data_IF_849097447981
#
_entry.id   IF_849097447981
#
_cell.length_a   1.000
_cell.length_b   1.000
_cell.length_c   1.000
_cell.angle_alpha   90.00
_cell.angle_beta   90.00
_cell.angle_gamma   90.00
#
_symmetry.space_group_name_H-M   'P 1'
#
loop_
_entity.id
_entity.type
_entity.pdbx_description
1 polymer ?
#
# COMPACT_ATOMS: atom_id res chain seq x y z
N UNK A 1 -12.50 25.00 -23.34
CA UNK A 1 -12.13 25.22 -22.04
C UNK A 1 -11.86 23.92 -20.78
N UNK A 2 -12.78 22.92 -20.85
CA UNK A 2 -12.66 21.93 -19.59
C UNK A 2 -11.80 21.19 -20.05
N UNK A 3 -11.80 20.85 -21.35
CA UNK A 3 -10.36 19.72 -21.82
C UNK A 3 -9.12 20.93 -21.71
N UNK A 4 -9.24 22.27 -22.18
CA UNK A 4 -7.67 22.78 -22.47
C UNK A 4 -7.51 22.92 -20.68
N UNK A 5 -7.92 23.13 -20.09
CA UNK A 5 -8.00 22.77 -18.37
C UNK A 5 -7.44 21.19 -18.20
N UNK A 6 -7.59 20.26 -18.55
CA UNK A 6 -7.39 18.57 -18.76
C UNK A 6 -5.87 18.96 -18.86
N UNK A 7 -5.58 18.81 -19.93
CA UNK A 7 -4.26 19.19 -20.62
C UNK A 7 -3.22 20.00 -19.89
N UNK A 8 -3.75 21.22 -19.54
CA UNK A 8 -2.36 22.22 -18.86
C UNK A 8 -2.53 21.13 -17.55
N UNK A 9 -3.32 20.81 -16.57
CA UNK A 9 -3.09 20.30 -15.71
C UNK A 9 -2.21 18.92 -15.52
N UNK A 10 -2.73 17.93 -16.68
CA UNK A 10 -2.05 17.26 -16.99
C UNK A 10 -0.35 17.20 -17.20
N UNK A 11 -0.19 18.12 -17.68
CA UNK A 11 1.34 18.63 -18.21
C UNK A 11 1.55 19.03 -16.84
N UNK A 12 0.87 19.93 -16.06
CA UNK A 12 1.70 19.94 -14.64
C UNK A 12 2.27 18.85 -13.61
N UNK A 13 1.67 17.42 -13.52
CA UNK A 13 1.08 16.81 -12.72
C UNK A 13 2.66 15.86 -13.66
N UNK A 14 2.53 15.63 -14.68
CA UNK A 14 3.85 15.10 -15.76
C UNK A 14 5.30 15.95 -15.41
N UNK A 15 5.03 17.73 -15.03
CA UNK A 15 6.52 18.25 -15.09
C UNK A 15 6.88 18.18 -13.36
N UNK A 16 5.81 17.53 -12.45
CA UNK A 16 6.12 17.56 -11.05
C UNK A 16 6.26 16.30 -11.17
N UNK A 17 6.03 15.26 -11.72
CA UNK A 17 6.75 13.77 -11.43
C UNK A 17 8.30 13.68 -12.19
N UNK A 18 8.47 14.11 -13.10
CA UNK A 18 9.69 14.12 -13.98
C UNK A 18 11.25 15.17 -13.15
N UNK A 19 10.62 15.61 -12.49
CA UNK A 19 11.56 16.37 -11.21
C UNK A 19 11.43 15.40 -9.86
N UNK A 20 10.92 14.32 -9.81
CA UNK A 20 11.27 13.78 -8.57
C UNK A 20 12.33 12.80 -8.34
N UNK A 21 13.22 12.35 -9.51
CA UNK A 21 14.14 11.61 -9.70
C UNK A 21 13.92 9.79 -9.91
N UNK A 22 14.70 9.18 -10.45
CA UNK A 22 14.54 7.55 -10.28
C UNK A 22 13.82 7.44 -9.19
N UNK A 23 12.52 6.77 -9.28
CA UNK A 23 11.36 6.47 -8.12
C UNK A 23 11.08 5.18 -8.63
N UNK A 24 10.71 4.19 -7.28
CA UNK A 24 10.37 2.30 -7.22
C UNK A 24 9.21 2.80 -6.88
N UNK A 25 8.51 1.46 -7.39
CA UNK A 25 7.54 0.79 -6.68
C UNK A 25 8.66 -0.17 -5.52
N UNK A 26 8.37 -0.13 -4.32
CA UNK A 26 9.32 -1.33 -3.63
C UNK A 26 8.54 -1.89 -2.37
N UNK A 27 8.69 -3.23 -2.59
CA UNK A 27 8.19 -4.00 -1.15
C UNK A 27 9.28 -5.32 -1.06
N UNK A 28 8.40 -5.49 0.23
CA UNK A 28 9.58 -6.74 0.45
C UNK A 28 8.47 -8.42 0.66
N UNK A 29 9.03 -9.59 0.40
CA UNK A 29 8.41 -10.25 0.39
C UNK A 29 6.85 -10.83 0.81
N UNK A 30 6.16 -11.06 0.57
CA UNK A 30 4.57 -11.31 1.43
C UNK A 30 4.80 -12.40 2.26
N UNK A 31 5.07 -13.89 1.39
CA UNK A 31 4.99 -14.57 2.10
C UNK A 31 6.31 -14.45 3.54
N UNK A 32 7.04 -13.56 3.65
CA UNK A 32 7.78 -13.97 4.92
C UNK A 32 7.18 -14.11 6.08
N UNK A 33 7.37 -14.78 7.33
CA UNK A 33 6.92 -14.62 8.80
C UNK A 33 6.70 -13.83 9.07
N UNK A 34 5.18 -13.78 10.30
CA UNK A 34 4.98 -12.38 10.36
C UNK A 34 5.78 -11.37 11.46
N UNK A 35 6.25 -10.60 11.22
CA UNK A 35 6.70 -9.74 11.93
C UNK A 35 6.44 -8.79 12.89
N UNK A 36 5.36 -8.17 12.61
CA UNK A 36 4.58 -7.08 13.31
C UNK A 36 3.49 -7.47 13.58
N UNK A 37 3.84 -8.41 15.62
CA UNK A 37 2.45 -9.33 16.08
C UNK A 37 1.30 -8.18 16.83
N UNK A 38 1.91 -7.30 17.24
CA UNK A 38 1.57 -6.32 18.19
C UNK A 38 0.95 -5.01 17.82
N UNK A 39 0.08 -4.10 18.37
CA UNK A 39 0.08 -2.98 17.91
C UNK A 39 1.55 -2.18 18.65
N UNK A 40 1.84 -2.40 19.37
CA UNK A 40 3.26 -2.08 19.78
C UNK A 40 4.78 -2.54 18.61
N UNK A 41 4.59 -3.32 18.18
CA UNK A 41 5.62 -3.80 17.11
C UNK A 41 5.35 -2.62 15.72
N UNK A 42 4.14 -2.67 15.27
CA UNK A 42 3.69 -1.56 14.37
C UNK A 42 4.07 -0.13 14.53
N UNK A 43 3.39 0.19 15.78
CA UNK A 43 4.32 1.71 16.53
C UNK A 43 6.00 1.55 16.08
N UNK A 44 6.46 0.49 16.93
CA UNK A 44 8.00 0.60 16.72
C UNK A 44 8.29 0.99 15.33
N UNK A 45 7.71 -0.15 14.73
CA UNK A 45 8.36 -0.19 13.04
C UNK A 45 7.61 1.31 12.07
N UNK A 46 6.49 1.99 12.36
CA UNK A 46 6.71 3.51 12.07
C UNK A 46 7.50 4.42 12.79
N UNK A 47 7.94 4.21 13.93
CA UNK A 47 9.22 5.13 14.45
C UNK A 47 10.19 5.19 14.13
N UNK A 48 10.21 4.19 13.66
CA UNK A 48 12.16 4.07 13.05
C UNK A 48 12.20 3.80 11.56
N UNK A 49 11.05 3.71 11.09
CA UNK A 49 10.95 4.05 9.60
C UNK A 49 11.26 5.84 9.51
N UNK A 50 10.78 6.05 10.13
CA UNK A 50 10.77 7.76 10.54
C UNK A 50 12.04 8.58 10.28
N UNK A 51 12.85 8.11 11.68
CA UNK A 51 14.20 7.76 12.05
C UNK A 51 14.99 7.06 10.40
N UNK A 52 14.94 6.26 10.05
CA UNK A 52 15.42 6.00 8.72
C UNK A 52 15.56 6.91 7.26
N UNK A 53 14.09 7.61 7.81
CA UNK A 53 13.98 8.54 6.27
C UNK A 53 14.86 10.01 6.39
N UNK A 54 14.53 10.43 8.27
CA UNK A 54 15.28 11.47 8.44
C UNK A 54 16.95 11.52 8.49
N UNK A 55 17.71 9.68 8.52
CA UNK A 55 19.41 9.75 8.33
C UNK A 55 19.14 9.42 7.19
N UNK A 56 18.52 9.60 5.99
CA UNK A 56 18.46 9.70 4.76
C UNK A 56 18.09 10.46 3.52
N UNK A 57 18.65 11.49 3.78
CA UNK A 57 17.69 12.93 3.40
C UNK A 57 17.94 12.96 1.95
N UNK A 58 18.68 12.12 1.42
CA UNK A 58 18.52 11.97 -0.17
C UNK A 58 17.21 10.90 -0.78
N UNK A 59 16.46 10.31 0.30
CA UNK A 59 15.62 9.12 0.09
C UNK A 59 14.22 10.19 0.44
N UNK A 60 13.36 10.08 -0.68
CA UNK A 60 11.43 10.68 -0.77
C UNK A 60 10.87 9.75 -0.75
N UNK A 61 9.97 9.10 0.65
CA UNK A 61 9.13 8.64 0.79
C UNK A 61 7.69 9.25 0.04
N UNK A 62 6.85 8.57 -1.05
CA UNK A 62 5.24 9.92 -1.31
C UNK A 62 4.48 8.53 -0.13
N UNK A 63 4.40 7.08 -0.34
CA UNK A 63 3.19 6.20 -0.24
C UNK A 63 4.21 5.11 0.53
N UNK A 64 3.63 4.82 2.09
CA UNK A 64 4.34 3.77 2.67
C UNK A 64 3.10 2.83 3.24
N UNK A 65 3.38 1.44 3.66
CA UNK A 65 2.26 0.75 4.32
C UNK A 65 3.00 -0.62 4.47
N UNK A 66 2.95 -0.55 6.15
CA UNK A 66 3.28 -1.73 7.04
C UNK A 66 2.18 -2.68 6.65
N UNK A 67 2.82 -3.92 6.76
CA UNK A 67 2.00 -4.65 6.81
C UNK A 67 2.40 -6.06 7.74
N UNK A 68 1.40 -6.77 8.48
CA UNK A 68 2.07 -7.89 9.15
C UNK A 68 3.56 -8.58 9.24
N UNK A 69 3.94 -8.75 7.99
CA UNK A 69 4.94 -9.51 7.64
C UNK A 69 5.91 -8.96 6.53
N UNK A 70 5.60 -7.79 5.83
CA UNK A 70 6.01 -7.04 4.57
C UNK A 70 5.58 -5.62 4.89
N UNK A 71 6.16 -4.79 3.53
CA UNK A 71 6.02 -3.73 3.71
C UNK A 71 6.78 -3.51 2.14
N UNK A 72 5.74 -2.37 1.73
CA UNK A 72 5.14 -1.37 0.52
C UNK A 72 6.06 -0.02 0.67
N UNK A 73 6.67 0.50 -0.01
CA UNK A 73 7.18 1.97 -0.90
C UNK A 73 6.69 2.56 -1.81
N UNK A 74 5.93 3.37 -2.10
CA UNK A 74 6.79 4.41 -3.50
C UNK A 74 7.52 5.27 -2.27
N UNK A 75 9.01 5.54 -3.58
CA UNK A 75 10.29 5.64 -2.69
C UNK A 75 11.47 6.35 -4.19
N UNK A 76 11.61 7.47 -3.77
CA UNK A 76 12.64 8.04 -4.87
C UNK A 76 14.02 8.28 -4.25
N UNK A 77 15.17 7.71 -5.13
CA UNK A 77 16.00 8.20 -4.34
C UNK A 77 17.40 7.11 -5.59
N UNK A 78 18.62 6.99 -5.51
CA UNK A 78 19.89 6.15 -6.08
C UNK A 78 18.89 4.52 -5.27
N UNK A 79 19.27 3.72 -6.57
CA UNK A 79 18.91 2.50 -5.94
C UNK A 79 19.86 1.79 -4.51
N UNK A 80 21.12 2.67 -4.74
CA UNK A 80 22.12 2.00 -3.27
C UNK A 80 21.40 2.84 -2.27
N UNK A 81 21.11 3.73 -2.51
CA UNK A 81 20.85 5.13 -1.59
C UNK A 81 19.48 4.01 -0.62
N UNK A 82 18.34 3.79 -1.54
CA UNK A 82 17.78 3.19 -0.76
C UNK A 82 17.98 1.64 -0.28
N UNK A 83 18.69 0.52 -1.03
CA UNK A 83 19.18 -0.80 -0.33
C UNK A 83 20.00 -0.36 1.11
N UNK A 84 20.72 0.47 1.47
CA UNK A 84 21.59 1.31 2.50
C UNK A 84 20.42 1.94 3.29
N UNK A 85 19.54 2.73 3.01
CA UNK A 85 18.12 2.90 3.67
C UNK A 85 17.46 1.69 4.37
N UNK A 86 17.05 0.77 3.70
CA UNK A 86 16.31 -0.27 3.92
C UNK A 86 16.76 -1.57 4.86
N UNK A 87 18.20 -1.54 4.41
CA UNK A 87 19.13 -2.40 5.50
C UNK A 87 19.37 -1.76 6.79
N UNK A 88 19.21 -0.52 7.05
CA UNK A 88 19.36 0.52 8.10
C UNK A 88 18.37 -0.17 8.37
N UNK A 89 16.91 0.10 8.14
CA UNK A 89 15.75 -0.04 8.52
C UNK A 89 15.63 -1.38 9.38
N UNK A 90 16.02 -2.17 8.52
CA UNK A 90 16.17 -4.12 8.56
C UNK A 90 16.71 -4.23 10.53
N UNK A 91 17.92 -3.37 10.21
CA UNK A 91 19.26 -3.75 11.46
C UNK A 91 18.28 -2.94 12.70
N UNK A 92 17.82 -2.10 12.97
CA UNK A 92 17.11 -1.55 13.85
C UNK A 92 16.02 -2.29 14.23
N UNK A 93 14.80 -2.75 13.38
CA UNK A 93 13.95 -3.41 13.70
C UNK A 93 13.93 -4.95 14.16
N UNK A 94 15.04 -5.55 13.47
CA UNK A 94 15.96 -6.65 14.49
C UNK A 94 16.46 -6.19 15.80
N UNK A 95 16.98 -5.38 15.98
CA UNK A 95 17.25 -4.80 17.22
C UNK A 95 16.04 -4.70 18.17
N UNK A 96 15.26 -4.16 17.45
CA UNK A 96 13.83 -3.59 18.28
C UNK A 96 13.16 -5.18 18.51
N UNK A 97 13.45 -6.48 17.35
CA UNK A 97 12.66 -7.45 17.89
C UNK A 97 13.26 -8.74 18.73
N UNK A 98 14.67 -8.04 18.81
CA UNK A 98 15.44 -8.45 19.63
C UNK A 98 15.57 -10.02 19.35
N UNK A 99 15.65 -10.28 18.31
CA UNK A 99 15.88 -11.63 17.27
C UNK A 99 14.32 -12.59 17.60
N UNK A 100 13.51 -12.15 17.96
CA UNK A 100 12.35 -12.40 18.27
C UNK A 100 11.73 -13.47 16.59
N UNK A 101 12.28 -12.63 15.84
CA UNK A 101 11.66 -13.11 14.15
C UNK A 101 12.77 -13.59 13.53
N UNK A 102 13.31 -13.99 12.39
CA UNK A 102 14.63 -14.22 11.75
C UNK A 102 13.95 -13.27 10.61
N UNK A 103 14.83 -12.06 10.45
CA UNK A 103 14.72 -11.28 8.90
C UNK A 103 15.65 -11.54 8.13
N UNK A 104 16.41 -12.77 8.03
CA UNK A 104 17.14 -13.02 6.67
C UNK A 104 16.52 -12.88 5.53
N UNK A 105 15.48 -13.66 5.35
CA UNK A 105 14.91 -13.16 4.07
C UNK A 105 13.66 -12.36 4.17
N UNK A 106 14.02 -11.19 5.10
CA UNK A 106 12.92 -9.95 4.69
C UNK A 106 13.96 -8.70 3.95
N UNK A 107 13.80 -9.03 2.33
CA UNK A 107 14.41 -8.39 1.62
C UNK A 107 13.81 -7.20 0.81
N UNK A 108 14.08 -6.06 0.12
CA UNK A 108 13.30 -5.47 -0.24
C UNK A 108 13.81 -5.72 -1.40
N UNK A 109 13.02 -5.41 -2.86
CA UNK A 109 12.55 -5.33 -4.13
C UNK A 109 12.23 -4.65 -4.43
N UNK A 110 13.18 -3.81 -5.89
CA UNK A 110 12.82 -2.11 -6.54
C UNK A 110 12.13 -2.63 -7.64
N UNK A 111 11.14 -1.59 -8.14
CA UNK A 111 10.51 -2.05 -9.83
C UNK A 111 10.38 -0.29 -10.28
N UNK A 112 11.20 -0.08 -11.06
CA UNK A 112 11.67 0.79 -11.36
C UNK A 112 9.85 1.49 -12.53
N UNK A 113 9.95 2.75 -11.57
CA UNK A 113 8.65 3.61 -12.24
C UNK A 113 8.77 4.30 -13.67
N UNK A 114 8.78 4.47 -14.29
CA UNK A 114 8.85 4.83 -15.47
C UNK A 114 7.93 6.25 -16.25
N UNK A 115 6.81 6.12 -15.60
CA UNK A 115 5.64 6.94 -16.47
C UNK A 115 4.84 7.70 -14.85
N UNK A 116 3.93 8.93 -15.07
CA UNK A 116 3.16 9.18 -14.29
C UNK A 116 2.00 8.18 -14.23
N UNK A 117 1.42 7.57 -15.11
CA UNK A 117 0.19 6.37 -14.70
C UNK A 117 0.42 5.06 -13.94
N UNK A 118 1.90 4.89 -14.17
CA UNK A 118 2.29 3.86 -13.41
C UNK A 118 2.56 4.51 -11.65
N UNK A 119 3.34 5.35 -11.59
CA UNK A 119 3.32 6.12 -10.09
C UNK A 119 2.35 6.57 -9.69
N UNK A 120 1.36 6.94 -10.01
CA UNK A 120 -0.05 7.14 -9.67
C UNK A 120 -0.83 6.04 -9.21
N UNK A 121 -0.58 4.85 -9.96
CA UNK A 121 -1.13 3.53 -9.76
C UNK A 121 -0.48 2.71 -8.79
N UNK A 122 1.05 2.85 -8.62
CA UNK A 122 1.47 2.48 -7.06
C UNK A 122 1.33 3.12 -6.13
N UNK A 123 0.94 4.26 -6.07
CA UNK A 123 0.58 5.15 -4.74
C UNK A 123 -0.89 4.14 -4.27
N UNK A 124 -1.96 4.07 -5.49
CA UNK A 124 -2.83 3.50 -4.76
C UNK A 124 -2.61 2.53 -4.45
N UNK A 125 -2.20 1.32 -5.45
CA UNK A 125 -1.94 0.33 -5.04
C UNK A 125 -1.13 -0.21 -3.61
N UNK A 126 -0.06 0.60 -3.05
CA UNK A 126 0.21 0.78 -1.56
C UNK A 126 -0.68 1.03 -0.85
N UNK A 127 -1.32 2.06 -0.59
CA UNK A 127 -2.39 2.59 -0.52
C UNK A 127 -3.89 1.83 0.18
N UNK A 128 -3.92 1.00 -0.79
CA UNK A 128 -5.36 -0.24 -0.62
C UNK A 128 -5.05 -1.51 -0.08
N UNK A 129 -3.47 -1.53 -0.01
CA UNK A 129 -2.89 -2.99 0.83
C UNK A 129 -3.61 -3.36 1.99
N UNK A 130 -4.27 -2.64 2.94
CA UNK A 130 -4.54 -2.70 4.10
C UNK A 130 -5.82 -3.26 4.33
N UNK A 131 -6.55 -2.42 3.19
CA UNK A 131 -8.06 -2.67 2.94
C UNK A 131 -8.10 -3.52 2.33
N UNK A 132 -7.23 -4.55 1.55
CA UNK A 132 -7.66 -5.90 0.98
C UNK A 132 -7.45 -7.04 2.22
N UNK A 133 -6.30 -6.96 2.65
CA UNK A 133 -6.08 -7.69 3.56
C UNK A 133 -6.72 -7.97 5.20
N UNK A 134 -7.40 -6.83 4.96
CA UNK A 134 -8.21 -6.93 6.56
C UNK A 134 -9.70 -6.48 6.44
N UNK A 135 -10.63 -7.26 6.25
CA UNK A 135 -12.32 -6.90 6.14
C UNK A 135 -12.91 -5.60 7.03
N UNK A 136 -12.11 -5.28 8.30
CA UNK A 136 -12.54 -4.68 9.20
C UNK A 136 -12.05 -2.97 8.51
N UNK A 137 -11.23 -2.54 7.79
CA UNK A 137 -10.78 -1.15 7.48
C UNK A 137 -11.45 -0.56 6.26
N UNK A 138 -11.86 0.43 5.96
CA UNK A 138 -11.70 0.86 4.88
C UNK A 138 -10.61 1.19 3.95
N UNK A 139 -10.28 1.56 2.84
CA UNK A 139 -9.20 2.01 1.92
C UNK A 139 -8.59 3.29 2.73
N UNK A 140 -9.26 3.98 3.67
CA UNK A 140 -9.05 5.39 4.28
C UNK A 140 -8.68 5.13 5.73
N UNK A 141 -8.50 3.72 6.37
CA UNK A 141 -8.87 3.99 7.71
C UNK A 141 -8.04 2.39 8.33
N UNK A 142 -6.70 2.61 7.33
CA UNK A 142 -5.42 1.47 8.18
C UNK A 142 -4.66 2.29 8.16
N UNK A 143 -4.11 2.09 9.60
CA UNK A 143 -3.37 3.18 10.25
C UNK A 143 -2.08 3.22 10.25
N UNK A 144 -1.92 2.08 9.67
CA UNK A 144 -0.25 1.68 9.48
C UNK A 144 0.30 2.20 8.32
N UNK A 145 0.44 3.25 7.63
CA UNK A 145 0.46 3.69 5.96
C UNK A 145 0.09 4.93 6.36
N UNK A 146 -0.29 5.20 4.56
CA UNK A 146 -0.38 6.57 4.48
C UNK A 146 -1.82 6.40 3.73
N UNK A 147 -2.60 5.90 3.97
CA UNK A 147 -3.78 5.83 3.28
C UNK A 147 -4.97 6.70 3.96
N UNK A 148 -4.90 6.69 5.52
CA UNK A 148 -5.72 7.83 5.57
C UNK A 148 -5.87 9.39 5.79
N UNK A 149 -4.21 9.38 5.08
CA UNK A 149 -3.85 10.48 5.05
C UNK A 149 -4.31 11.25 3.53
N UNK A 150 -4.15 10.88 2.31
CA UNK A 150 -4.11 11.00 0.68
C UNK A 150 -5.63 11.78 0.92
N UNK A 151 -5.84 13.22 0.32
CA UNK A 151 -6.64 14.29 0.24
C UNK A 151 -7.50 14.14 1.30
N UNK A 152 -7.29 14.30 2.55
CA UNK A 152 -7.80 14.08 4.28
C UNK A 152 -7.32 15.28 4.66
N UNK A 153 -7.68 16.87 4.37
CA UNK A 153 -6.62 17.72 5.06
C UNK A 153 -7.44 17.91 6.41
N UNK A 154 -8.80 18.00 6.81
CA UNK A 154 -9.25 17.79 8.08
C UNK A 154 -8.40 16.79 8.65
N UNK A 155 -8.14 15.58 8.39
CA UNK A 155 -7.71 14.59 9.03
C UNK A 155 -6.16 14.94 9.29
N UNK A 156 -5.30 15.05 8.69
CA UNK A 156 -3.94 15.59 8.75
C UNK A 156 -3.95 16.83 9.37
N UNK A 157 -4.21 17.69 9.19
CA UNK A 157 -4.90 19.03 10.69
C UNK A 157 -4.98 18.32 12.01
N UNK A 158 -5.90 17.61 12.25
CA UNK A 158 -6.35 17.12 13.43
C UNK A 158 -5.19 16.21 14.04
N UNK A 159 -4.51 15.25 13.28
CA UNK A 159 -3.17 14.55 13.68
C UNK A 159 -1.93 15.34 14.24
N UNK A 160 -1.49 16.17 13.30
CA UNK A 160 -0.58 17.01 13.66
C UNK A 160 -1.31 18.43 14.76
N UNK A 161 -2.69 18.45 14.96
CA UNK A 161 -2.73 19.04 16.21
C UNK A 161 -2.99 18.04 17.54
N UNK A 162 -3.01 16.97 17.97
CA UNK A 162 -2.65 16.08 18.64
C UNK A 162 -1.21 15.72 18.86
N UNK A 163 -0.32 15.95 17.77
CA UNK A 163 1.13 15.76 18.24
C UNK A 163 1.38 16.35 19.26
N UNK A 164 2.57 16.01 19.82
CA UNK A 164 3.53 16.42 20.96
C UNK A 164 4.85 15.99 21.18
N UNK A 165 5.19 17.43 20.80
CA UNK A 165 6.88 17.08 21.00
C UNK A 165 7.10 16.14 22.34
N UNK A 166 8.65 15.22 22.09
CA UNK A 166 8.83 14.72 23.21
C UNK A 166 10.48 14.70 23.37
N UNK A 167 10.53 13.71 24.91
CA UNK A 167 11.82 14.42 25.14
C UNK A 167 12.96 13.13 24.88
N UNK A 168 14.16 13.59 25.00
CA UNK A 168 15.08 12.48 24.92
C UNK A 168 14.73 11.46 25.52
N UNK A 169 14.67 11.01 26.47
CA UNK A 169 14.35 9.68 26.98
C UNK A 169 13.44 8.84 25.98
N UNK A 170 11.86 9.70 26.14
CA UNK A 170 11.27 9.06 24.80
C UNK A 170 11.69 8.39 23.63
N UNK A 171 12.50 9.39 23.19
CA UNK A 171 12.84 9.45 22.07
C UNK A 171 14.11 8.34 21.72
N UNK A 172 14.88 7.98 22.52
CA UNK A 172 15.30 6.75 22.80
C UNK A 172 14.94 5.86 22.50
N UNK A 173 13.74 5.67 23.77
CA UNK A 173 12.79 4.71 24.39
C UNK A 173 12.00 4.15 22.87
N UNK A 174 11.28 4.86 22.14
CA UNK A 174 10.93 4.65 21.06
C UNK A 174 11.05 4.52 19.62
N UNK A 175 11.77 5.10 19.35
CA UNK A 175 13.13 5.16 18.14
C UNK A 175 13.91 4.45 18.23
N UNK A 176 14.58 3.51 19.37
CA UNK A 176 15.54 2.85 19.20
C UNK A 176 17.11 3.76 19.12
N UNK A 177 17.14 4.98 19.53
CA UNK A 177 18.38 5.57 18.70
C UNK A 177 19.24 6.17 19.86
N UNK A 178 20.42 6.33 19.88
CA UNK A 178 21.02 6.98 21.08
C UNK A 178 21.49 8.78 20.66
N UNK A 179 21.63 9.12 19.19
CA UNK A 179 21.33 10.56 19.34
C UNK A 179 19.71 11.15 19.16
N UNK A 180 19.03 11.27 20.43
CA UNK A 180 17.85 11.79 20.07
C UNK A 180 17.94 13.48 20.03
N UNK A 181 19.22 14.04 19.98
CA UNK A 181 18.82 15.28 20.07
C UNK A 181 18.81 15.79 18.08
N UNK A 182 18.57 14.89 17.40
CA UNK A 182 18.72 15.26 15.94
C UNK A 182 17.35 15.02 15.87
N UNK A 183 16.32 14.34 16.72
CA UNK A 183 15.51 14.31 16.47
C UNK A 183 13.81 15.07 17.42
N UNK A 184 14.30 15.83 17.84
CA UNK A 184 13.68 16.70 19.03
C UNK A 184 12.33 17.32 18.59
N UNK A 185 12.51 17.40 17.24
CA UNK A 185 11.20 18.01 16.74
C UNK A 185 10.15 17.08 15.75
N UNK A 186 10.58 15.83 16.75
CA UNK A 186 9.35 14.71 15.75
C UNK A 186 8.36 14.95 16.72
N UNK A 187 7.22 14.83 16.59
CA UNK A 187 5.96 14.98 17.36
C UNK A 187 4.94 13.61 17.25
N UNK A 188 4.87 13.19 18.43
CA UNK A 188 4.12 11.74 18.48
C UNK A 188 2.76 12.04 18.74
N UNK A 189 1.66 11.44 17.48
CA UNK A 189 -0.04 11.30 17.99
C UNK A 189 0.42 9.62 18.14
N UNK A 190 -0.95 9.22 18.97
CA UNK A 190 -1.42 7.77 19.44
C UNK A 190 -0.55 6.93 19.83
N UNK A 191 1.07 7.69 21.03
CA UNK A 191 2.34 6.81 20.67
C UNK A 191 2.99 6.63 20.42
N UNK A 192 2.71 7.01 18.89
CA UNK A 192 3.87 6.60 17.26
C UNK A 192 4.43 7.84 16.60
N UNK A 193 5.10 7.75 15.56
CA UNK A 193 5.69 8.78 14.03
C UNK A 193 4.46 8.68 13.48
N UNK A 194 3.60 9.55 12.74
CA UNK A 194 2.88 9.02 11.53
C UNK A 194 3.29 9.73 10.41
N UNK A 195 2.78 9.10 9.39
CA UNK A 195 3.47 9.13 8.04
C UNK A 195 3.55 10.93 7.67
N UNK A 196 2.91 11.82 8.11
CA UNK A 196 3.07 13.20 8.09
C UNK A 196 4.54 13.55 8.56
N UNK A 197 5.09 13.06 9.39
CA UNK A 197 6.16 13.62 9.68
C UNK A 197 7.45 12.78 8.61
N UNK A 198 7.06 11.93 7.65
CA UNK A 198 8.59 11.70 6.90
C UNK A 198 7.93 11.00 5.74
N UNK A 199 7.03 11.21 5.21
CA UNK A 199 6.27 10.90 3.78
C UNK A 199 6.18 12.55 2.95
N UNK A 200 6.00 12.26 1.98
CA UNK A 200 5.72 13.73 1.00
C UNK A 200 4.70 13.72 0.51
N UNK A 201 3.48 13.68 1.20
CA UNK A 201 1.94 12.62 0.81
C UNK A 201 1.65 14.13 -0.01
N UNK A 202 1.64 15.83 0.59
CA UNK A 202 1.16 16.80 -0.39
C UNK A 202 1.99 16.72 -1.74
N UNK A 203 3.22 15.92 -1.70
CA UNK A 203 3.87 16.36 -3.19
C UNK A 203 3.41 15.36 -4.27
N UNK A 204 3.26 13.98 -3.35
CA UNK A 204 2.12 13.11 -4.18
C UNK A 204 1.06 13.42 -4.86
N UNK A 205 -0.01 14.06 -3.94
CA UNK A 205 -1.19 14.41 -3.79
C UNK A 205 -1.69 15.49 -5.32
N UNK A 206 -0.19 16.30 -5.26
CA UNK A 206 0.20 16.94 -6.63
C UNK A 206 0.41 16.46 -7.96
N UNK A 207 0.55 15.17 -7.80
CA UNK A 207 0.90 14.25 -9.14
C UNK A 207 -0.37 13.85 -9.81
N UNK A 208 -1.66 13.82 -8.76
CA UNK A 208 -3.14 13.80 -9.81
C UNK A 208 -3.68 14.80 -9.90
N UNK A 209 -4.68 14.65 -10.58
CA UNK A 209 -5.36 15.81 -11.33
C UNK A 209 -5.85 16.68 -10.15
N UNK A 210 -7.13 15.58 -9.11
CA UNK A 210 -7.64 16.16 -8.16
C UNK A 210 -8.22 14.86 -6.99
N UNK A 211 -8.68 15.36 -6.15
CA UNK A 211 -8.97 14.19 -5.05
C UNK A 211 -9.90 13.26 -6.02
N UNK A 212 -10.60 13.53 -6.59
CA UNK A 212 -12.01 12.54 -7.65
C UNK A 212 -10.97 11.82 -8.16
N UNK A 213 -9.99 11.83 -8.56
CA UNK A 213 -8.73 10.64 -9.68
C UNK A 213 -8.16 10.10 -8.80
N UNK A 214 -7.96 10.37 -7.80
CA UNK A 214 -7.03 9.49 -6.65
C UNK A 214 -8.41 8.77 -6.26
N UNK A 215 -9.71 8.87 -5.61
CA UNK A 215 -10.62 8.09 -4.98
C UNK A 215 -11.35 7.15 -6.04
N UNK A 216 -11.18 8.05 -7.65
CA UNK A 216 -11.97 6.65 -8.32
C UNK A 216 -10.93 5.96 -8.66
N UNK A 217 -9.65 6.24 -8.45
CA UNK A 217 -8.44 5.48 -8.88
C UNK A 217 -8.73 3.60 -7.65
N UNK A 218 -8.56 4.32 -6.28
CA UNK A 218 -8.57 3.77 -5.10
C UNK A 218 -9.79 2.90 -4.83
N UNK A 219 -10.77 3.17 -5.73
CA UNK A 219 -12.32 2.43 -5.17
C UNK A 219 -12.73 1.79 -6.40
N UNK A 220 -11.94 1.45 -7.63
CA UNK A 220 -12.85 0.95 -8.87
C UNK A 220 -11.66 -0.46 -9.77
N UNK A 221 -10.21 0.41 -9.81
CA UNK A 221 -9.50 -0.13 -10.59
C UNK A 221 -8.92 -1.35 -10.14
N UNK A 222 -9.94 -2.29 -9.73
CA UNK A 222 -8.75 -4.08 -9.67
C UNK A 222 -8.39 -4.21 -10.39
N UNK A 223 -8.43 -4.07 -11.92
CA UNK A 223 -7.19 -4.93 -12.91
C UNK A 223 -5.80 -4.11 -12.61
N UNK A 224 -6.16 -3.07 -12.62
CA UNK A 224 -4.58 -1.89 -12.60
C UNK A 224 -4.02 -2.40 -11.19
N UNK A 225 -4.64 -2.95 -10.00
CA UNK A 225 -4.25 -3.64 -9.11
C UNK A 225 -3.54 -4.54 -9.39
N UNK A 226 -4.40 -5.27 -9.89
CA UNK A 226 -3.76 -6.69 -10.35
C UNK A 226 -2.36 -6.92 -11.18
N UNK A 227 -2.75 -5.95 -12.11
CA UNK A 227 -1.42 -5.94 -13.02
C UNK A 227 0.08 -5.39 -12.17
N UNK A 228 -0.36 -4.42 -11.22
CA UNK A 228 1.19 -4.14 -10.54
C UNK A 228 1.01 -5.09 -9.75
N UNK A 229 0.50 -5.71 -8.78
CA UNK A 229 0.89 -7.18 -8.06
C UNK A 229 1.30 -8.22 -8.93
N UNK A 230 1.04 -8.18 -10.06
CA UNK A 230 1.32 -9.30 -11.05
C UNK A 230 2.91 -9.12 -11.32
N UNK A 231 3.55 -7.50 -11.55
CA UNK A 231 4.38 -7.31 -12.04
C UNK A 231 5.51 -7.21 -11.24
N UNK A 232 5.25 -7.28 -9.59
CA UNK A 232 5.98 -7.23 -8.95
C UNK A 232 6.38 -8.28 -8.13
N UNK A 233 5.78 -9.60 -8.38
CA UNK A 233 5.36 -11.16 -8.24
C UNK A 233 4.84 -11.39 -7.07
N UNK A 234 3.98 -10.48 -6.85
CA UNK A 234 2.62 -10.24 -5.60
C UNK A 234 1.16 -11.23 -5.83
N UNK A 235 0.78 -11.51 -4.71
CA UNK A 235 -0.63 -12.31 -4.53
C UNK A 235 -1.70 -11.53 -4.57
N UNK A 236 -2.09 -10.91 -4.99
CA UNK A 236 -3.28 -10.15 -5.10
C UNK A 236 -4.25 -10.65 -4.13
N UNK A 237 -5.22 -10.05 -3.14
CA UNK A 237 -5.79 -10.62 -2.45
C UNK A 237 -7.50 -9.58 -2.58
N UNK A 238 -8.30 -10.19 -3.79
CA UNK A 238 -9.50 -9.45 -3.51
C UNK A 238 -10.33 -9.73 -2.49
N UNK A 239 -11.59 -8.41 -2.46
CA UNK A 239 -12.43 -8.14 -1.06
C UNK A 239 -13.40 -8.90 -2.22
N UNK A 240 -14.06 -9.81 -1.09
CA UNK A 240 -15.83 -10.29 -1.94
C UNK A 240 -16.47 -8.90 -2.56
N UNK A 241 -16.18 -8.27 -2.44
CA UNK A 241 -17.23 -6.92 -3.62
C UNK A 241 -16.01 -6.50 -4.79
N UNK A 242 -14.87 -6.68 -4.76
CA UNK A 242 -14.62 -6.60 -5.78
C UNK A 242 -14.47 -7.59 -6.75
N UNK A 243 -14.56 -9.30 -6.07
CA UNK A 243 -14.57 -10.20 -7.15
C UNK A 243 -15.80 -9.97 -7.53
N UNK A 244 -17.02 -9.43 -6.85
CA UNK A 244 -18.28 -9.84 -7.80
C UNK A 244 -18.61 -8.74 -8.67
N UNK A 245 -17.44 -7.27 -8.74
CA UNK A 245 -17.60 -6.13 -9.69
C UNK A 245 -16.65 -6.87 -10.82
N UNK A 246 -15.44 -7.83 -10.59
CA UNK A 246 -14.86 -8.29 -11.90
C UNK A 246 -15.81 -9.46 -12.57
N UNK A 247 -16.28 -10.34 -11.45
CA UNK A 247 -17.19 -11.42 -11.61
C UNK A 247 -18.31 -10.99 -12.61
N UNK A 248 -19.00 -9.56 -12.34
CA UNK A 248 -19.97 -8.75 -13.17
C UNK A 248 -19.50 -8.63 -14.46
N UNK A 249 -18.49 -8.25 -14.48
CA UNK A 249 -18.03 -7.45 -15.79
C UNK A 249 -16.81 -8.60 -16.74
N UNK A 250 -16.68 -9.46 -16.29
CA UNK A 250 -16.69 -11.01 -17.09
C UNK A 250 -17.70 -11.36 -17.52
N UNK A 251 -18.55 -11.96 -16.55
CA UNK A 251 -20.52 -12.37 -17.01
C UNK A 251 -20.49 -11.70 -18.49
N UNK A 252 -20.82 -10.54 -18.18
CA UNK A 252 -21.47 -9.73 -19.05
C UNK A 252 -20.63 -9.22 -20.42
N UNK A 253 -19.03 -9.19 -20.74
CA UNK A 253 -18.35 -9.50 -21.80
C UNK A 253 -18.25 -10.24 -22.21
N UNK A 254 -18.07 -11.74 -21.41
CA UNK A 254 -17.64 -13.09 -21.92
C UNK A 254 -19.23 -13.86 -22.61
N UNK A 255 -20.03 -13.96 -21.55
CA UNK A 255 -22.09 -14.79 -21.32
C UNK A 255 -22.53 -13.75 -22.13
N UNK A 256 -22.96 -12.22 -21.85
CA UNK A 256 -23.41 -11.50 -21.95
C UNK A 256 -25.02 -11.28 -21.14
N UNK A 257 -24.38 -12.14 -20.07
CA UNK A 257 -25.12 -11.97 -18.76
C UNK A 257 -25.01 -10.84 -17.59
N UNK A 258 -26.20 -10.02 -17.79
CA UNK A 258 -26.68 -8.99 -16.47
C UNK A 258 -26.42 -9.13 -15.21
N UNK A 259 -26.61 -10.62 -14.82
CA UNK A 259 -26.29 -10.98 -13.58
C UNK A 259 -25.86 -12.19 -13.28
N UNK A 260 -25.02 -12.42 -12.33
CA UNK A 260 -24.33 -13.47 -12.08
C UNK A 260 -25.31 -14.99 -11.41
N UNK A 261 -26.29 -14.91 -11.29
CA UNK A 261 -27.26 -15.96 -10.95
C UNK A 261 -27.96 -16.41 -12.61
N UNK A 262 -27.88 -15.55 -13.39
CA UNK A 262 -28.43 -16.20 -14.93
C UNK A 262 -27.24 -17.10 -15.77
N UNK A 263 -26.00 -16.83 -14.49
CA UNK A 263 -25.34 -17.99 -15.71
C UNK A 263 -25.71 -19.66 -15.35
N UNK A 264 -25.25 -19.97 -16.63
CA UNK A 264 -25.68 -21.29 -16.40
C UNK A 264 -24.31 -22.13 -15.51
N UNK A 265 -24.58 -23.56 -15.13
CA UNK A 265 -23.51 -24.20 -14.36
C UNK A 265 -22.06 -24.14 -15.34
N UNK A 266 -22.17 -24.61 -16.09
CA UNK A 266 -20.96 -24.65 -17.26
C UNK A 266 -20.33 -22.93 -17.18
N UNK A 267 -21.04 -22.03 -17.51
CA UNK A 267 -20.31 -20.21 -17.30
C UNK A 267 -20.06 -20.18 -16.00
N UNK A 268 -20.43 -21.10 -14.57
CA UNK A 268 -20.10 -21.02 -13.26
C UNK A 268 -19.14 -20.99 -13.12
N UNK A 269 -18.71 -22.31 -13.68
CA UNK A 269 -17.32 -23.33 -13.57
C UNK A 269 -16.48 -22.34 -14.44
N UNK A 270 -16.11 -22.09 -15.21
CA UNK A 270 -15.76 -20.92 -16.35
C UNK A 270 -15.52 -19.72 -15.88
N UNK A 271 -16.19 -19.33 -15.09
CA UNK A 271 -16.10 -18.19 -14.44
C UNK A 271 -15.32 -17.98 -13.22
N UNK A 272 -15.67 -19.63 -12.33
CA UNK A 272 -14.45 -19.57 -11.13
C UNK A 272 -13.68 -20.16 -11.42
N UNK A 273 -13.34 -20.75 -12.55
CA UNK A 273 -11.50 -21.09 -12.45
C UNK A 273 -10.70 -19.46 -13.17
N UNK A 274 -11.60 -18.28 -14.20
CA UNK A 274 -10.98 -17.32 -14.15
C UNK A 274 -10.64 -16.50 -12.78
N UNK A 275 -11.56 -16.34 -12.33
CA UNK A 275 -11.52 -15.82 -10.96
C UNK A 275 -10.59 -16.07 -10.00
N UNK A 276 -10.48 -17.76 -9.34
CA UNK A 276 -9.26 -18.21 -9.28
C UNK A 276 -7.74 -18.07 -9.44
N UNK A 277 -7.36 -18.01 -10.63
CA UNK A 277 -6.39 -18.19 -11.48
C UNK A 277 -6.16 -16.71 -11.93
N UNK A 278 -6.80 -16.02 -12.30
CA UNK A 278 -6.48 -14.52 -12.93
C UNK A 278 -6.69 -13.26 -11.57
N UNK A 279 -7.49 -13.85 -10.44
CA UNK A 279 -7.66 -12.73 -9.36
C UNK A 279 -7.66 -13.60 -8.43
N UNK A 280 -6.92 -14.86 -8.12
CA UNK A 280 -6.36 -15.26 -6.91
C UNK A 280 -7.86 -15.62 -5.76
N UNK A 281 -8.92 -15.61 -5.95
CA UNK A 281 -10.16 -15.95 -6.01
C UNK A 281 -9.90 -17.45 -4.73
N UNK A 282 -10.27 -17.81 -3.43
CA UNK A 282 -10.39 -18.65 -2.39
C UNK A 282 -12.12 -19.08 -2.88
N UNK A 283 -11.12 -20.45 -2.48
CA UNK A 283 -12.68 -21.09 -2.91
C UNK A 283 -14.03 -20.90 -2.08
N UNK A 284 -13.56 -20.15 -0.35
CA UNK A 284 -14.36 -19.64 -0.07
C UNK A 284 -15.29 -18.56 -0.79
N UNK A 285 -14.42 -17.87 -1.33
CA UNK A 285 -15.50 -16.42 -2.04
C UNK A 285 -15.99 -17.13 -3.24
N UNK A 286 -15.21 -17.79 -3.86
CA UNK A 286 -15.98 -18.36 -5.14
C UNK A 286 -17.29 -19.59 -4.76
N UNK A 287 -17.33 -19.93 -3.69
CA UNK A 287 -18.47 -20.52 -3.29
C UNK A 287 -19.73 -19.33 -2.75
N UNK A 288 -19.49 -18.35 -1.79
CA UNK A 288 -20.16 -17.25 -1.80
C UNK A 288 -21.23 -16.28 -2.96
N UNK A 289 -19.51 -15.95 -3.89
CA UNK A 289 -20.28 -15.18 -5.18
C UNK A 289 -21.21 -16.02 -6.15
N UNK A 290 -20.25 -17.13 -6.49
CA UNK A 290 -20.80 -18.06 -7.73
C UNK A 290 -22.31 -19.01 -7.26
N UNK A 291 -22.54 -19.47 -5.93
CA UNK A 291 -23.22 -20.20 -5.43
C UNK A 291 -23.18 -21.55 -5.77
N UNK A 292 -21.44 -21.96 -5.82
CA UNK A 292 -21.45 -23.34 -6.50
C UNK A 292 -21.19 -24.23 -5.42
N UNK A 293 -21.33 -25.39 -5.19
CA UNK A 293 -21.15 -26.28 -4.39
C UNK A 293 -19.43 -26.91 -4.12
N UNK A 294 -19.39 -26.84 -2.86
CA UNK A 294 -17.87 -26.93 -2.59
C UNK A 294 -17.32 -27.77 -2.85
N UNK A 295 -18.16 -29.33 -3.15
CA UNK A 295 -17.52 -30.52 -4.22
C UNK A 295 -17.00 -30.23 -5.14
N UNK A 296 -18.02 -29.71 -5.71
CA UNK A 296 -17.85 -29.21 -7.35
C UNK A 296 -16.18 -28.23 -7.43
N UNK A 297 -16.40 -27.00 -6.87
CA UNK A 297 -14.87 -26.40 -6.57
C UNK A 297 -13.74 -27.11 -6.20
N UNK A 298 -13.73 -28.27 -5.65
CA UNK A 298 -12.60 -28.98 -5.00
C UNK A 298 -12.29 -29.81 -5.97
N UNK A 299 -13.81 -30.37 -6.77
CA UNK A 299 -12.85 -31.19 -8.08
C UNK A 299 -12.35 -30.72 -9.35
N UNK A 300 -12.58 -28.81 -9.33
CA UNK A 300 -11.93 -28.11 -10.18
C UNK A 300 -10.50 -27.56 -10.16
N UNK A 301 -10.23 -27.55 -8.95
CA UNK A 301 -8.95 -27.11 -7.85
C UNK A 301 -8.72 -28.28 -7.50
#
# INVERSE_FOLDING_TARGET
MEKDNYFVREQECTDIFNKLGPVYNACTDENHPVIFRTKDDFKAGMSIMAICVRMFEQIKVFAFQLMSNHIHLVISGNEQDIMDFFNYFKDRLDHYLNKRVDLSGFCLKLFAIEDLTYFRNAIVYVNRNGFVVYNNVTPFSYPWGTSAYFFQPLFCRYVRMCGKAIGNVKIRQLMHTKNADSHKDIQLADGYVHPLEFCLIELAEQTFHDAKQYFYLISRKIETYASIAKSIGEYVFYSDSDLFLAASKIAKDTFGAAELNSLTAQQKIELAKRLHFDYNASEKQLQRLLKIDKNILKSIF
#
